data_IF_048984707233
#
_entry.id   IF_048984707233
#
_cell.length_a   1.000
_cell.length_b   1.000
_cell.length_c   1.000
_cell.angle_alpha   90.00
_cell.angle_beta   90.00
_cell.angle_gamma   90.00
#
_symmetry.space_group_name_H-M   'P 1'
#
loop_
_entity.id
_entity.type
_entity.pdbx_description
1 polymer ?
#
# COMPACT_ATOMS: atom_id res chain seq x y z
N UNK A 1 1.16 25.55 -43.23
CA UNK A 1 0.50 24.43 -44.14
C UNK A 1 0.12 23.34 -42.25
N UNK A 2 -0.95 23.31 -42.01
CA UNK A 2 -1.55 22.58 -40.98
C UNK A 2 -1.95 20.99 -41.40
N UNK A 3 -1.50 20.51 -40.60
CA UNK A 3 -1.88 18.94 -40.35
C UNK A 3 -2.92 18.70 -39.82
N UNK A 4 -4.35 18.87 -40.37
CA UNK A 4 -5.46 17.90 -39.93
C UNK A 4 -5.29 16.63 -39.57
N UNK A 5 -5.17 16.50 -38.19
CA UNK A 5 -5.34 15.30 -37.90
C UNK A 5 -6.93 14.63 -37.66
N UNK A 6 -7.31 13.88 -38.82
CA UNK A 6 -8.54 13.45 -38.62
C UNK A 6 -8.69 12.30 -37.29
N UNK A 7 -9.59 12.62 -36.38
CA UNK A 7 -9.98 11.61 -35.33
C UNK A 7 -11.30 11.31 -35.90
N UNK A 8 -11.10 9.98 -36.43
CA UNK A 8 -12.14 8.59 -36.61
C UNK A 8 -12.45 8.37 -35.64
N UNK A 9 -13.94 8.99 -34.51
CA UNK A 9 -14.51 8.61 -33.80
C UNK A 9 -14.66 7.02 -34.26
N UNK A 10 -13.87 6.09 -33.47
CA UNK A 10 -13.77 4.57 -33.51
C UNK A 10 -15.26 4.16 -32.70
N UNK A 11 -16.67 4.06 -32.97
CA UNK A 11 -17.73 3.55 -32.65
C UNK A 11 -17.24 1.78 -32.20
N UNK A 12 -16.84 1.59 -31.56
CA UNK A 12 -16.33 0.01 -30.85
C UNK A 12 -17.63 -0.14 -30.31
N UNK A 13 -18.49 -1.06 -30.43
CA UNK A 13 -19.23 -1.89 -30.12
C UNK A 13 -19.16 -3.19 -28.97
N UNK A 14 -18.98 -2.84 -28.06
CA UNK A 14 -18.74 -3.65 -26.77
C UNK A 14 -20.04 -4.29 -26.33
N UNK A 15 -19.86 -6.13 -26.72
CA UNK A 15 -20.77 -7.05 -26.32
C UNK A 15 -19.99 -7.42 -24.76
N UNK A 16 -21.57 -6.85 -23.79
CA UNK A 16 -21.62 -6.44 -22.32
C UNK A 16 -20.71 -7.61 -21.42
N UNK A 17 -19.68 -7.42 -20.83
CA UNK A 17 -19.26 -7.87 -20.19
C UNK A 17 -17.83 -7.57 -19.36
N UNK A 18 -17.27 -6.58 -19.60
CA UNK A 18 -15.89 -6.78 -20.12
C UNK A 18 -15.94 -4.88 -19.30
N UNK A 19 -14.94 -4.78 -18.54
CA UNK A 19 -14.38 -3.14 -18.47
C UNK A 19 -13.11 -2.76 -19.15
N UNK A 20 -13.28 -1.49 -19.31
CA UNK A 20 -12.72 -1.04 -20.81
C UNK A 20 -12.40 0.31 -19.30
N UNK A 21 -11.11 0.63 -19.71
CA UNK A 21 -10.08 1.55 -18.60
C UNK A 21 -9.59 2.73 -20.13
N UNK A 22 -9.85 4.15 -19.93
CA UNK A 22 -9.65 5.19 -20.49
C UNK A 22 -7.99 5.74 -20.13
N UNK A 23 -7.49 5.58 -20.43
CA UNK A 23 -5.44 5.78 -20.10
C UNK A 23 -4.99 6.67 -20.82
N UNK A 24 -3.70 7.37 -20.01
CA UNK A 24 -2.57 8.16 -20.46
C UNK A 24 -2.46 7.89 -21.47
N UNK A 25 -2.91 8.06 -22.98
CA UNK A 25 -2.30 7.69 -23.90
C UNK A 25 -2.45 6.52 -24.98
N UNK A 26 -4.07 5.78 -24.60
CA UNK A 26 -4.70 5.12 -24.79
C UNK A 26 -6.27 4.77 -24.69
N UNK A 27 -7.01 4.74 -25.06
CA UNK A 27 -8.49 4.28 -25.01
C UNK A 27 -9.24 3.14 -24.81
N UNK A 28 -10.36 3.01 -24.34
CA UNK A 28 -11.29 1.71 -24.51
C UNK A 28 -10.09 0.30 -24.17
N UNK A 29 -8.63 0.88 -23.35
CA UNK A 29 -8.28 -0.49 -23.00
C UNK A 29 -8.89 -1.60 -21.92
N UNK A 30 -8.90 -2.63 -22.84
CA UNK A 30 -9.29 -3.58 -22.12
C UNK A 30 -8.57 -4.17 -20.71
N UNK A 31 -9.71 -4.51 -19.51
CA UNK A 31 -8.93 -4.28 -18.08
C UNK A 31 -7.99 -5.69 -18.29
N UNK A 32 -7.95 -6.69 -18.68
CA UNK A 32 -7.11 -7.65 -18.99
C UNK A 32 -5.75 -7.04 -19.66
N UNK A 33 -5.69 -6.46 -20.02
CA UNK A 33 -4.76 -5.92 -21.03
C UNK A 33 -4.05 -4.31 -20.36
N UNK A 34 -4.62 -4.12 -18.91
CA UNK A 34 -4.55 -3.20 -18.05
C UNK A 34 -2.84 -4.15 -16.94
N UNK A 35 -2.32 -3.29 -16.59
CA UNK A 35 -1.05 -3.94 -15.69
C UNK A 35 -1.60 -4.92 -14.11
N UNK A 36 -1.43 -5.70 -14.07
CA UNK A 36 -2.49 -6.47 -13.27
C UNK A 36 -2.72 -5.45 -11.20
N UNK A 37 -1.22 -4.51 -11.19
CA UNK A 37 -1.43 -3.61 -9.97
C UNK A 37 -2.35 -2.54 -10.29
N UNK A 38 -2.44 -2.41 -11.10
CA UNK A 38 -3.72 -1.00 -11.71
C UNK A 38 -4.98 -1.70 -11.37
N UNK A 39 -5.23 -2.69 -12.42
CA UNK A 39 -6.15 -3.26 -11.58
C UNK A 39 -6.72 -3.81 -10.09
N UNK A 40 -5.51 -4.51 -9.58
CA UNK A 40 -5.29 -4.75 -7.61
C UNK A 40 -5.96 -3.87 -7.24
N UNK A 41 -5.51 -2.22 -7.10
CA UNK A 41 -5.54 -0.98 -7.15
C UNK A 41 -7.40 -0.42 -7.10
N UNK A 42 -7.40 -0.71 -8.60
CA UNK A 42 -9.05 -0.42 -9.09
C UNK A 42 -10.24 -0.82 -7.89
N UNK A 43 -9.61 -2.57 -8.12
CA UNK A 43 -10.56 -3.30 -7.10
C UNK A 43 -11.04 -3.16 -5.65
N UNK A 44 -9.34 -2.54 -4.96
CA UNK A 44 -9.78 -1.98 -3.71
C UNK A 44 -10.23 -1.19 -3.33
N UNK A 45 -9.98 0.24 -4.38
CA UNK A 45 -10.70 1.65 -4.35
C UNK A 45 -12.16 1.55 -4.57
N UNK A 46 -12.88 0.46 -5.33
CA UNK A 46 -13.95 0.04 -5.95
C UNK A 46 -14.64 -0.55 -4.79
N UNK A 47 -13.76 -1.18 -3.78
CA UNK A 47 -14.90 -1.50 -2.21
C UNK A 47 -14.82 -0.66 -1.32
N UNK A 48 -13.27 0.12 -1.15
CA UNK A 48 -13.51 1.34 -0.51
C UNK A 48 -14.30 2.44 -0.51
N UNK A 49 -15.10 2.72 -1.93
CA UNK A 49 -15.83 3.67 -2.35
C UNK A 49 -17.25 3.54 -2.70
N UNK A 50 -17.17 1.72 -2.55
CA UNK A 50 -18.61 1.31 -2.27
C UNK A 50 -19.57 1.92 -1.45
N UNK A 51 -20.85 1.57 -1.89
CA UNK A 51 -22.22 1.82 -1.28
C UNK A 51 -21.72 0.82 0.52
N UNK A 52 -21.79 -0.44 0.47
CA UNK A 52 -21.53 -0.72 1.36
C UNK A 52 -19.55 -0.68 2.07
N UNK A 53 -19.43 0.44 2.55
CA UNK A 53 -18.61 0.98 2.94
C UNK A 53 -17.80 0.02 4.15
N UNK A 54 -16.54 -0.82 4.15
CA UNK A 54 -16.44 -1.16 5.36
C UNK A 54 -15.75 -0.67 6.65
N UNK A 55 -15.61 -0.81 8.06
CA UNK A 55 -15.16 -0.17 8.69
C UNK A 55 -13.59 -0.81 9.12
N UNK A 56 -13.01 -1.86 8.40
CA UNK A 56 -11.78 -2.61 8.79
C UNK A 56 -11.29 -3.39 7.65
N UNK A 57 -10.19 -3.00 6.79
CA UNK A 57 -9.99 -3.58 5.64
C UNK A 57 -8.20 -4.66 6.27
N UNK A 58 -8.36 -5.51 5.92
CA UNK A 58 -7.15 -6.42 6.33
C UNK A 58 -6.16 -6.54 4.79
N UNK A 59 -5.08 -6.36 4.59
CA UNK A 59 -4.91 -6.72 3.23
C UNK A 59 -3.58 -7.19 3.79
N UNK A 60 -3.13 -8.19 2.49
CA UNK A 60 -1.30 -8.87 2.73
C UNK A 60 -1.13 -8.55 1.41
N UNK A 61 0.23 -8.45 1.37
CA UNK A 61 1.14 -7.63 0.76
C UNK A 61 0.63 -6.19 -0.72
N UNK A 62 0.29 -5.53 0.30
CA UNK A 62 -0.89 -3.80 -0.50
C UNK A 62 0.18 -3.34 -1.60
N UNK A 63 1.46 -3.72 -1.41
CA UNK A 63 2.41 -2.94 -3.06
C UNK A 63 2.52 -4.32 -3.94
N UNK A 64 1.63 -5.27 -3.94
CA UNK A 64 1.86 -6.41 -5.10
C UNK A 64 1.52 -5.74 -6.47
N UNK A 65 2.18 -5.97 -6.73
CA UNK A 65 2.48 -5.70 -8.82
C UNK A 65 2.73 -4.03 -8.72
N UNK A 66 3.11 -3.63 -7.81
CA UNK A 66 3.13 -2.07 -8.04
C UNK A 66 4.54 -1.46 -8.20
N UNK A 67 4.71 -0.89 -8.96
CA UNK A 67 5.75 -0.11 -8.99
C UNK A 67 6.25 1.00 -7.82
N UNK A 68 7.27 1.21 -6.98
CA UNK A 68 7.63 1.94 -5.86
C UNK A 68 6.83 3.47 -6.22
N UNK A 69 6.78 4.05 -7.50
CA UNK A 69 5.88 5.35 -7.44
C UNK A 69 4.67 5.20 -7.24
N UNK A 70 4.27 3.97 -7.47
CA UNK A 70 2.93 3.88 -7.58
C UNK A 70 2.04 3.09 -6.12
N UNK A 71 3.00 2.84 -5.64
CA UNK A 71 2.81 2.43 -3.52
C UNK A 71 2.59 3.70 -3.04
N UNK A 72 3.41 4.99 -2.91
CA UNK A 72 3.18 5.78 -2.22
C UNK A 72 2.09 6.66 -2.56
N UNK A 73 1.72 6.97 -4.14
CA UNK A 73 0.77 7.54 -4.11
C UNK A 73 -1.02 6.43 -3.67
N UNK A 74 -0.40 5.04 -3.63
CA UNK A 74 -1.55 4.31 -3.34
C UNK A 74 -2.03 4.61 -1.64
N UNK A 75 -0.61 5.04 -0.74
CA UNK A 75 -1.01 5.43 0.44
C UNK A 75 -1.21 7.04 1.08
N UNK A 76 -0.98 7.71 0.01
CA UNK A 76 -1.88 8.83 -0.14
C UNK A 76 -3.39 8.64 -0.86
N UNK A 77 -3.56 8.35 -1.55
CA UNK A 77 -4.97 7.81 -1.76
C UNK A 77 -5.79 7.28 -0.45
N UNK A 78 -5.39 6.49 0.18
CA UNK A 78 -6.17 5.43 1.22
C UNK A 78 -6.16 6.60 2.89
N UNK A 79 -4.85 7.54 2.54
CA UNK A 79 -4.97 8.58 3.82
C UNK A 79 -6.02 9.44 3.30
N UNK A 80 -6.29 9.85 2.10
CA UNK A 80 -7.26 10.86 1.56
C UNK A 80 -8.56 10.37 2.20
N UNK A 81 -8.83 8.88 1.66
CA UNK A 81 -10.28 8.40 1.86
C UNK A 81 -10.27 8.18 3.46
N UNK A 82 -9.56 7.55 4.17
CA UNK A 82 -8.93 7.97 5.71
C UNK A 82 -9.64 9.20 6.46
N UNK A 83 -9.56 10.48 5.46
CA UNK A 83 -9.87 11.67 5.95
C UNK A 83 -11.51 11.90 5.67
N UNK A 84 -11.81 11.49 4.81
CA UNK A 84 -13.22 11.86 4.19
C UNK A 84 -14.38 10.58 5.57
N UNK A 85 -13.50 9.41 5.44
CA UNK A 85 -13.86 8.55 6.77
C UNK A 85 -13.04 8.18 7.62
N UNK A 86 -13.18 8.78 8.76
CA UNK A 86 -12.74 8.61 9.68
C UNK A 86 -12.81 7.19 10.41
N UNK A 87 -13.74 6.62 10.56
CA UNK A 87 -14.08 5.34 11.21
C UNK A 87 -13.13 3.80 10.25
N UNK A 88 -12.64 3.88 8.90
CA UNK A 88 -12.02 3.40 8.14
C UNK A 88 -10.68 2.80 8.87
N UNK A 89 -10.46 1.76 9.12
CA UNK A 89 -9.11 1.43 9.36
C UNK A 89 -8.83 -0.15 8.83
N UNK A 90 -7.33 0.30 7.58
CA UNK A 90 -6.48 -0.44 7.18
C UNK A 90 -5.68 -1.00 8.08
N UNK A 91 -5.26 -2.54 8.45
CA UNK A 91 -4.02 -2.66 8.31
C UNK A 91 -3.36 -3.81 7.00
N UNK A 92 -2.38 -3.65 7.17
CA UNK A 92 -1.97 -4.21 6.02
C UNK A 92 -0.27 -4.67 6.27
N UNK A 93 -0.04 -5.52 5.52
CA UNK A 93 1.31 -6.38 5.70
C UNK A 93 2.07 -5.65 4.18
N UNK A 94 3.33 -5.34 4.18
CA UNK A 94 4.93 -5.00 3.02
C UNK A 94 5.79 -5.08 3.35
N UNK A 95 6.31 -5.71 2.29
CA UNK A 95 8.06 -6.22 2.63
C UNK A 95 8.43 -4.59 1.60
N UNK A 96 7.82 -3.48 1.30
CA UNK A 96 8.18 -2.62 0.45
C UNK A 96 8.73 -1.53 1.36
N UNK A 97 10.00 -1.16 1.35
CA UNK A 97 10.36 0.09 2.06
C UNK A 97 9.85 1.52 1.61
N UNK A 98 9.45 1.13 0.36
CA UNK A 98 9.06 2.71 -0.07
C UNK A 98 7.45 2.72 0.62
N UNK A 99 6.66 1.90 0.73
CA UNK A 99 5.60 2.21 1.75
C UNK A 99 5.87 2.77 3.46
N UNK A 100 6.70 2.18 3.59
CA UNK A 100 6.98 2.91 5.02
C UNK A 100 7.59 4.03 5.24
N UNK A 101 8.31 4.55 3.86
CA UNK A 101 8.64 6.09 3.50
C UNK A 101 6.89 6.93 3.82
N UNK A 102 5.61 6.53 3.47
CA UNK A 102 4.77 7.48 3.40
C UNK A 102 3.70 7.10 4.58
N UNK A 103 4.22 6.19 5.40
CA UNK A 103 3.95 5.96 7.20
C UNK A 103 4.46 6.68 8.39
N UNK A 104 3.87 7.15 9.18
CA UNK A 104 4.59 7.48 10.62
C UNK A 104 5.21 6.30 11.31
N UNK A 105 6.13 6.47 11.85
CA UNK A 105 7.12 5.62 12.57
C UNK A 105 5.95 4.56 13.44
N UNK A 106 4.99 5.10 14.65
CA UNK A 106 4.16 4.88 15.32
C UNK A 106 3.22 3.99 14.63
N UNK A 107 3.09 4.23 13.30
CA UNK A 107 1.94 3.16 12.58
C UNK A 107 2.61 2.29 11.98
N UNK A 108 3.73 1.85 11.87
CA UNK A 108 4.78 0.68 12.10
C UNK A 108 4.83 -0.10 13.27
N UNK A 109 4.24 -1.57 12.56
CA UNK A 109 5.02 -3.20 13.41
C UNK A 109 5.33 -4.00 12.49
N UNK A 110 6.85 -4.18 12.82
CA UNK A 110 8.07 -5.20 12.38
C UNK A 110 7.46 -6.28 12.88
N UNK A 111 7.61 -7.61 12.35
CA UNK A 111 7.57 -9.20 12.32
C UNK A 111 8.28 -9.42 12.57
N UNK A 112 8.96 -10.32 13.50
CA UNK A 112 9.92 -11.42 13.07
C UNK A 112 9.81 -12.78 13.90
N UNK A 113 10.15 -13.65 13.19
CA UNK A 113 10.03 -15.07 13.67
C UNK A 113 11.62 -15.36 14.49
N UNK A 114 11.27 -15.47 15.92
CA UNK A 114 12.53 -15.88 16.85
C UNK A 114 12.96 -17.40 16.70
N UNK A 115 14.39 -17.42 17.23
CA UNK A 115 14.54 -18.84 16.70
C UNK A 115 13.75 -19.83 18.08
N UNK A 116 12.86 -19.66 18.72
CA UNK A 116 11.99 -20.23 19.92
C UNK A 116 10.63 -20.71 19.02
N UNK A 117 10.62 -20.26 18.00
CA UNK A 117 9.45 -20.51 17.15
C UNK A 117 7.85 -19.40 16.86
N UNK A 118 8.66 -18.28 17.84
CA UNK A 118 7.16 -17.78 18.22
C UNK A 118 7.55 -16.74 17.16
N UNK A 119 6.28 -16.15 16.49
CA UNK A 119 6.29 -14.67 16.29
C UNK A 119 6.22 -13.88 16.95
N UNK A 120 7.32 -12.68 16.79
CA UNK A 120 7.08 -11.28 17.25
C UNK A 120 6.07 -10.31 16.85
N UNK A 121 6.27 -9.29 17.31
CA UNK A 121 5.65 -7.80 16.65
C UNK A 121 6.01 -7.19 17.62
N UNK A 122 6.90 -6.01 17.12
CA UNK A 122 7.04 -4.67 17.80
C UNK A 122 6.43 -3.32 16.66
N UNK A 123 6.38 -2.37 17.53
CA UNK A 123 6.77 -1.10 16.94
C UNK A 123 8.25 -0.65 16.68
N UNK A 124 8.26 -0.02 15.32
CA UNK A 124 9.51 0.49 14.75
C UNK A 124 10.08 1.43 15.88
N UNK A 125 9.29 2.30 16.77
CA UNK A 125 9.53 3.24 17.46
C UNK A 125 10.37 2.29 18.77
N UNK A 126 10.09 1.24 19.06
CA UNK A 126 10.45 0.54 20.09
C UNK A 126 11.90 -0.03 19.74
N UNK A 127 12.72 -0.20 18.56
CA UNK A 127 13.91 -0.19 17.80
C UNK A 127 14.98 0.90 19.28
N UNK A 128 15.93 0.35 19.78
CA UNK A 128 17.04 0.80 20.86
C UNK A 128 17.64 2.29 20.29
N UNK A 129 17.95 2.51 18.59
CA UNK A 129 18.54 3.64 18.01
C UNK A 129 17.19 4.17 17.34
N UNK A 130 16.23 3.73 17.65
CA UNK A 130 15.10 4.58 17.15
C UNK A 130 15.54 6.18 17.30
N UNK A 131 15.47 6.54 18.64
CA UNK A 131 15.78 8.43 18.74
C UNK A 131 16.69 8.55 17.96
N UNK A 132 17.65 8.19 18.07
CA UNK A 132 18.78 8.92 17.53
C UNK A 132 19.04 8.73 15.96
N UNK A 133 18.05 8.21 15.13
CA UNK A 133 18.09 8.30 13.41
C UNK A 133 16.81 8.91 13.12
N UNK A 134 15.96 9.10 14.42
CA UNK A 134 14.60 9.58 13.44
C UNK A 134 14.51 10.85 12.53
N UNK A 135 15.19 11.74 12.82
CA UNK A 135 14.89 13.22 12.29
C UNK A 135 15.92 13.06 10.94
N UNK A 136 16.78 12.06 10.97
CA UNK A 136 17.97 11.56 9.56
C UNK A 136 17.32 10.30 8.81
N UNK A 137 16.29 9.85 9.44
CA UNK A 137 16.29 8.72 8.27
C UNK A 137 14.25 8.56 8.04
N UNK A 138 13.93 8.40 6.72
CA UNK A 138 12.60 8.07 6.58
C UNK A 138 12.58 6.60 7.25
N UNK A 139 11.17 6.01 7.42
CA UNK A 139 10.77 4.85 8.47
C UNK A 139 11.25 3.68 7.71
N UNK A 140 11.08 3.41 5.67
CA UNK A 140 11.99 2.74 4.95
C UNK A 140 13.26 2.54 4.80
N UNK A 141 13.94 3.75 5.14
CA UNK A 141 15.40 3.49 5.11
C UNK A 141 15.81 3.40 6.61
N UNK A 142 15.12 3.54 7.47
CA UNK A 142 15.77 3.29 9.11
C UNK A 142 15.59 1.65 9.23
N UNK A 143 14.17 0.95 8.51
CA UNK A 143 13.97 -0.62 8.65
C UNK A 143 15.17 -1.17 7.71
N UNK A 144 15.10 -0.81 6.71
CA UNK A 144 16.14 -1.23 5.94
C UNK A 144 17.71 -1.03 6.23
N UNK A 145 17.76 -0.30 6.97
CA UNK A 145 19.30 -0.19 7.72
C UNK A 145 19.25 -1.29 8.41
N UNK A 146 18.25 -1.02 10.11
CA UNK A 146 18.74 -2.15 11.21
C UNK A 146 18.05 -2.93 11.07
N UNK A 147 16.72 -3.24 10.13
CA UNK A 147 16.53 -5.02 9.57
C UNK A 147 15.39 -5.44 11.18
N UNK A 148 15.41 -6.70 11.59
CA UNK A 148 14.44 -7.41 12.66
C UNK A 148 14.70 -7.97 13.64
N UNK A 149 16.24 -8.27 13.46
CA UNK A 149 17.07 -9.22 14.36
C UNK A 149 17.23 -8.60 15.92
N UNK A 150 17.55 -7.44 15.59
CA UNK A 150 17.26 -6.91 17.27
C UNK A 150 16.12 -7.00 18.17
N UNK A 151 15.03 -7.66 17.49
CA UNK A 151 13.85 -8.10 18.70
C UNK A 151 14.14 -9.28 19.12
N UNK A 152 14.75 -9.62 18.80
CA UNK A 152 15.52 -11.19 19.69
C UNK A 152 15.81 -10.69 21.10
N UNK A 153 16.04 -9.95 21.38
CA UNK A 153 16.81 -9.41 22.73
C UNK A 153 15.92 -8.33 23.38
N UNK A 154 14.39 -8.21 22.76
CA UNK A 154 13.37 -7.45 23.25
C UNK A 154 12.74 -8.44 24.44
N UNK A 155 12.92 -8.36 25.96
CA UNK A 155 12.24 -9.13 26.88
C UNK A 155 10.78 -8.82 26.51
N UNK A 156 10.26 -9.91 26.49
CA UNK A 156 8.81 -10.58 26.05
C UNK A 156 8.20 -9.61 27.70
N UNK A 157 7.80 -8.79 27.55
CA UNK A 157 6.78 -7.70 28.63
C UNK A 157 6.12 -9.13 29.74
N UNK A 158 6.40 -9.50 30.78
CA UNK A 158 5.53 -10.44 31.57
C UNK A 158 4.06 -10.17 31.40
N UNK A 159 3.19 -10.89 31.03
CA UNK A 159 2.08 -10.85 31.00
C UNK A 159 1.59 -10.74 32.23
N UNK A 160 0.70 -9.76 32.64
CA UNK A 160 0.09 -9.50 34.16
C UNK A 160 -1.16 -10.86 34.11
N UNK A 161 -0.86 -11.71 34.55
CA UNK A 161 -1.87 -12.37 35.26
C UNK A 161 -3.07 -11.61 35.80
#
# INVERSE_FOLDING_TARGET
MDEQRHQIPEQQTLWGNRVVLDMKGAKGVAADSAGEGTLMVLGLLTVLMGPSKPRLVLLDDIELNLHPVAQGKLIETLRTLQKRDPELQIIATSHSPFILNYLKPEEVRMTFLAENGFARCEKLTAHPEFERWKDLMSPGEFWSTVGESWMERVETPAGNE
#
